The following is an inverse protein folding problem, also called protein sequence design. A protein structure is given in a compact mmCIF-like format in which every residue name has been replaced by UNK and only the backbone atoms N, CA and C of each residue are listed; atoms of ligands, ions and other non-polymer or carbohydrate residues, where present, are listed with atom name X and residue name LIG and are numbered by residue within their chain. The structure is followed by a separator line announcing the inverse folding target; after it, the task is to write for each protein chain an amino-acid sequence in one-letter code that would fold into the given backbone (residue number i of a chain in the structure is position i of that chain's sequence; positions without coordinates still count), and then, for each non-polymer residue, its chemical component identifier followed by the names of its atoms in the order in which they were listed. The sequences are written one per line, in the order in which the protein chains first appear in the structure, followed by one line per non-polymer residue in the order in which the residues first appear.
data_IF_179866125903
#
_entry.id   IF_179866125903
#
_cell.length_a   1.000
_cell.length_b   1.000
_cell.length_c   1.000
_cell.angle_alpha   90.00
_cell.angle_beta   90.00
_cell.angle_gamma   90.00
#
_symmetry.space_group_name_H-M   'P 1'
#
loop_
_entity.id
_entity.type
_entity.pdbx_description
1 polymer ?
#
# COMPACT_ATOMS: atom_id res chain seq x y z
N UNK A 1 -29.92 13.05 44.48
CA UNK A 1 -30.30 14.45 44.69
C UNK A 1 -31.20 15.13 43.41
N UNK A 2 -30.49 15.36 42.31
CA UNK A 2 -30.94 15.94 41.42
C UNK A 2 -32.44 15.62 40.80
N UNK A 3 -33.08 14.48 41.02
CA UNK A 3 -34.28 14.14 40.77
C UNK A 3 -35.27 14.72 41.77
N UNK A 4 -34.95 15.21 42.72
CA UNK A 4 -35.64 15.75 43.69
C UNK A 4 -36.04 17.07 43.71
N UNK A 5 -34.55 18.20 42.85
CA UNK A 5 -34.46 18.87 42.53
C UNK A 5 -35.44 19.38 41.28
N UNK A 6 -35.96 18.52 40.47
CA UNK A 6 -37.16 18.82 39.45
C UNK A 6 -38.37 18.71 39.94
N UNK A 7 -38.40 17.75 40.91
CA UNK A 7 -40.33 17.44 41.07
C UNK A 7 -40.71 18.77 41.81
N UNK A 8 -39.33 19.15 42.69
CA UNK A 8 -39.41 20.69 43.70
C UNK A 8 -40.22 21.91 42.10
N UNK A 9 -39.33 22.17 41.33
CA UNK A 9 -39.18 23.15 40.54
C UNK A 9 -40.76 22.82 39.70
N UNK A 10 -40.88 21.73 39.39
CA UNK A 10 -42.31 21.63 38.70
C UNK A 10 -43.28 22.20 39.48
N UNK A 11 -42.95 21.65 40.80
CA UNK A 11 -44.47 22.09 41.80
C UNK A 11 -44.61 23.63 41.92
N UNK A 12 -43.88 24.59 41.74
CA UNK A 12 -43.70 25.82 41.44
C UNK A 12 -43.82 26.45 39.95
N UNK A 13 -44.20 25.81 39.26
CA UNK A 13 -44.24 26.42 37.63
C UNK A 13 -42.64 26.81 37.17
N UNK A 14 -41.95 26.59 37.68
CA UNK A 14 -40.71 26.63 36.91
C UNK A 14 -40.05 25.90 35.95
N UNK A 15 -40.43 26.22 35.09
CA UNK A 15 -39.61 25.30 33.50
C UNK A 15 -38.19 25.01 33.91
N UNK A 16 -37.40 24.53 34.32
CA UNK A 16 -36.07 23.82 34.24
C UNK A 16 -35.74 24.24 32.36
N UNK A 17 -34.99 24.34 32.37
CA UNK A 17 -34.41 24.21 30.91
C UNK A 17 -34.37 22.97 30.75
N UNK A 18 -34.44 22.77 29.83
CA UNK A 18 -34.00 21.24 29.75
C UNK A 18 -32.44 21.05 29.89
N UNK A 19 -31.82 20.08 30.53
CA UNK A 19 -30.34 19.88 30.88
C UNK A 19 -30.30 20.09 29.71
N UNK A 20 -28.67 20.75 29.51
CA UNK A 20 -28.12 21.10 28.47
C UNK A 20 -27.89 19.72 28.12
N UNK A 21 -28.11 19.16 26.80
CA UNK A 21 -27.63 18.14 26.18
C UNK A 21 -26.34 17.89 26.10
N UNK A 22 -25.30 18.06 26.91
CA UNK A 22 -24.35 17.56 26.48
C UNK A 22 -24.09 16.43 25.42
N UNK A 23 -23.97 16.88 24.36
CA UNK A 23 -23.72 15.62 23.06
C UNK A 23 -22.22 14.86 23.40
N UNK A 24 -22.88 13.87 23.77
CA UNK A 24 -21.18 12.90 24.08
C UNK A 24 -20.83 12.98 22.45
N UNK A 25 -19.17 13.30 22.76
CA UNK A 25 -18.83 12.92 21.61
C UNK A 25 -18.01 11.15 21.46
N UNK A 26 -17.26 11.18 20.96
CA UNK A 26 -16.96 10.04 20.56
C UNK A 26 -15.28 9.61 21.52
N UNK A 27 -14.60 10.46 21.87
CA UNK A 27 -14.08 10.79 22.96
C UNK A 27 -13.82 10.84 24.15
N UNK A 28 -15.82 10.84 24.39
CA UNK A 28 -16.21 11.14 25.96
C UNK A 28 -16.79 9.47 26.16
N UNK A 29 -16.44 8.27 25.26
CA UNK A 29 -17.63 7.05 25.34
C UNK A 29 -16.23 6.23 26.38
N UNK A 30 -17.08 5.80 27.57
CA UNK A 30 -16.70 4.57 28.59
C UNK A 30 -17.40 3.49 28.84
N UNK A 31 -16.76 2.30 28.83
CA UNK A 31 -17.33 0.99 29.20
C UNK A 31 -18.22 1.31 29.93
N UNK A 32 -19.39 0.37 29.73
CA UNK A 32 -20.31 -0.13 30.40
C UNK A 32 -22.03 1.27 30.17
N UNK A 33 -21.42 1.98 29.23
CA UNK A 33 -22.71 3.06 29.03
C UNK A 33 -23.75 1.86 27.76
N UNK A 34 -24.80 2.46 28.38
CA UNK A 34 -26.38 1.88 27.82
C UNK A 34 -26.81 2.84 27.02
N UNK A 35 -28.15 2.86 26.05
CA UNK A 35 -28.81 3.43 25.25
C UNK A 35 -28.06 4.79 24.81
N UNK A 36 -26.68 4.57 24.63
CA UNK A 36 -26.16 5.54 23.59
C UNK A 36 -26.90 5.75 22.57
N UNK A 37 -27.24 7.03 22.01
CA UNK A 37 -27.19 7.38 20.85
C UNK A 37 -26.47 9.06 20.35
N UNK A 38 -26.24 8.62 19.07
CA UNK A 38 -24.81 9.70 18.92
C UNK A 38 -25.15 10.18 17.29
N UNK A 39 -24.77 11.11 16.75
CA UNK A 39 -24.39 10.98 15.40
C UNK A 39 -22.55 11.10 15.00
N UNK A 40 -22.46 10.18 13.68
CA UNK A 40 -21.30 10.29 13.58
C UNK A 40 -21.24 9.80 11.92
N UNK A 41 -20.23 10.20 10.95
CA UNK A 41 -19.87 9.73 9.88
C UNK A 41 -19.04 8.09 9.97
N UNK A 42 -19.25 7.61 8.98
CA UNK A 42 -18.74 6.10 8.81
C UNK A 42 -17.61 6.68 8.08
N UNK A 43 -16.52 5.90 8.72
CA UNK A 43 -15.03 5.77 8.12
C UNK A 43 -14.82 4.27 7.10
N UNK A 44 -15.17 3.49 7.73
CA UNK A 44 -14.40 2.53 6.90
C UNK A 44 -15.80 1.03 7.63
N UNK A 45 -15.76 0.43 6.68
CA UNK A 45 -16.20 -1.35 7.36
C UNK A 45 -15.76 -2.69 6.75
N UNK A 46 -15.45 -3.31 7.67
CA UNK A 46 -15.22 -5.24 7.18
C UNK A 46 -16.41 -5.48 6.68
N UNK A 47 -16.26 -6.78 5.61
CA UNK A 47 -17.23 -7.45 5.29
C UNK A 47 -17.72 -8.30 6.92
N UNK A 48 -18.75 -8.90 6.67
CA UNK A 48 -19.33 -9.81 7.70
C UNK A 48 -18.80 -11.10 7.56
N UNK A 49 -18.34 -11.88 8.89
CA UNK A 49 -17.80 -12.49 9.21
C UNK A 49 -18.77 -13.74 9.90
N UNK A 50 -18.39 -14.94 9.78
CA UNK A 50 -18.99 -15.89 10.32
C UNK A 50 -18.01 -16.50 11.56
N UNK A 51 -18.48 -16.47 12.65
CA UNK A 51 -18.09 -17.35 13.90
C UNK A 51 -18.75 -18.22 14.38
N UNK A 52 -18.55 -19.31 15.63
CA UNK A 52 -18.75 -19.97 16.06
C UNK A 52 -18.87 -19.88 17.20
N UNK A 53 -20.07 -19.68 17.91
CA UNK A 53 -20.08 -19.86 19.70
C UNK A 53 -19.87 -21.24 20.32
N UNK A 54 -19.73 -21.25 21.45
CA UNK A 54 -19.16 -22.44 22.27
C UNK A 54 -20.42 -23.49 21.96
N UNK A 55 -20.97 -23.45 21.88
CA UNK A 55 -22.56 -24.57 21.22
C UNK A 55 -22.65 -25.43 20.39
N UNK A 56 -21.43 -24.28 19.53
CA UNK A 56 -21.27 -24.85 17.89
C UNK A 56 -22.14 -23.83 17.04
N UNK A 57 -23.22 -23.09 17.04
CA UNK A 57 -24.03 -22.22 16.50
C UNK A 57 -23.38 -20.94 16.18
N UNK A 58 -23.51 -20.70 15.11
CA UNK A 58 -22.91 -19.42 14.31
C UNK A 58 -23.20 -18.53 14.49
N UNK A 59 -22.74 -17.42 14.74
CA UNK A 59 -22.71 -16.28 14.72
C UNK A 59 -22.18 -14.85 13.71
N UNK A 60 -23.24 -13.84 13.78
CA UNK A 60 -21.99 -12.67 12.70
C UNK A 60 -21.63 -12.00 13.14
N UNK A 61 -20.25 -11.29 12.73
CA UNK A 61 -19.85 -10.36 13.05
C UNK A 61 -19.33 -8.98 12.32
N UNK A 62 -20.03 -7.39 12.38
CA UNK A 62 -19.10 -6.99 11.12
C UNK A 62 -18.69 -5.96 12.09
N UNK A 63 -17.45 -5.10 11.87
CA UNK A 63 -16.88 -4.18 12.14
C UNK A 63 -16.87 -2.87 11.56
N UNK A 64 -17.13 -1.91 12.19
CA UNK A 64 -17.26 -0.54 11.24
C UNK A 64 -16.62 0.47 12.27
N UNK A 65 -15.60 1.24 11.70
CA UNK A 65 -15.20 2.10 12.60
C UNK A 65 -15.83 3.91 11.91
N UNK A 66 -15.83 4.43 12.87
CA UNK A 66 -16.37 5.74 12.58
C UNK A 66 -16.18 6.72 13.54
N UNK A 67 -16.30 8.21 13.16
CA UNK A 67 -15.63 9.32 13.34
C UNK A 67 -17.06 10.74 13.29
N UNK A 68 -16.23 10.96 14.74
CA UNK A 68 -16.80 12.41 14.43
C UNK A 68 -15.63 13.67 14.52
N UNK A 69 -15.79 14.95 15.19
CA UNK A 69 -14.74 15.93 14.77
C UNK A 69 -13.70 15.81 15.89
N UNK A 70 -13.47 14.73 16.54
CA UNK A 70 -12.51 14.73 17.52
C UNK A 70 -11.72 13.14 17.16
N UNK A 71 -12.75 12.29 17.04
CA UNK A 71 -12.36 11.09 17.17
C UNK A 71 -12.71 10.17 16.52
N UNK A 72 -12.29 8.95 16.29
CA UNK A 72 -12.68 7.69 15.80
C UNK A 72 -12.76 6.43 17.02
N UNK A 73 -14.27 5.58 16.67
CA UNK A 73 -14.57 4.69 17.36
C UNK A 73 -14.70 3.06 16.66
N UNK A 74 -14.48 2.66 17.03
CA UNK A 74 -14.82 0.76 16.59
C UNK A 74 -16.70 0.75 16.96
N UNK A 75 -17.02 0.28 15.89
CA UNK A 75 -18.47 -0.35 16.13
C UNK A 75 -18.69 -1.60 15.57
N UNK A 76 -18.97 -2.61 16.16
CA UNK A 76 -19.34 -3.69 16.18
C UNK A 76 -20.98 -4.02 16.06
N UNK A 77 -21.05 -4.70 14.88
CA UNK A 77 -22.59 -4.91 14.29
C UNK A 77 -22.47 -6.77 14.61
N UNK A 78 -23.81 -7.14 15.90
CA UNK A 78 -23.81 -8.77 15.96
C UNK A 78 -24.89 -9.12 14.87
N UNK A 79 -24.73 -10.39 14.52
CA UNK A 79 -26.00 -11.37 14.21
C UNK A 79 -26.45 -10.57 13.21
N UNK A 80 -28.10 -10.10 13.37
CA UNK A 80 -29.13 -9.90 12.10
C UNK A 80 -28.44 -8.34 11.92
N UNK A 81 -27.72 -8.22 12.79
CA UNK A 81 -27.03 -6.25 12.71
C UNK A 81 -26.07 -6.27 12.14
N UNK A 82 -25.25 -7.12 11.70
CA UNK A 82 -24.33 -7.71 10.76
C UNK A 82 -24.77 -7.32 9.27
N UNK A 83 -26.15 -7.96 8.90
CA UNK A 83 -26.54 -8.17 7.74
C UNK A 83 -27.91 -7.41 7.42
N UNK A 84 -27.69 -5.97 8.24
CA UNK A 84 -28.66 -5.19 8.13
C UNK A 84 -28.60 -4.51 6.72
N UNK A 85 -30.28 -4.80 6.23
CA UNK A 85 -30.46 -4.25 4.61
C UNK A 85 -30.05 -2.52 4.94
N UNK A 86 -29.22 -2.60 3.87
CA UNK A 86 -28.78 -0.90 3.23
C UNK A 86 -27.27 -1.12 3.94
N UNK A 87 -26.61 -1.82 5.21
CA UNK A 87 -25.42 -1.38 5.87
C UNK A 87 -24.32 -1.39 4.72
N UNK A 88 -24.35 -2.67 3.74
CA UNK A 88 -23.46 -3.05 3.01
C UNK A 88 -23.47 -1.79 2.24
N UNK A 89 -24.20 -0.98 1.66
CA UNK A 89 -24.61 -0.02 1.06
C UNK A 89 -23.85 1.52 1.41
N UNK A 90 -23.07 1.64 2.87
CA UNK A 90 -22.83 2.22 3.52
C UNK A 90 -21.36 3.05 2.83
N UNK A 91 -21.04 4.42 3.01
CA UNK A 91 -19.79 4.50 1.86
C UNK A 91 -19.32 5.68 2.92
N UNK A 92 -17.40 5.77 2.79
CA UNK A 92 -16.78 6.82 3.54
C UNK A 92 -17.66 8.10 3.51
N UNK A 93 -17.65 8.59 4.97
CA UNK A 93 -18.13 9.60 4.67
C UNK A 93 -20.36 10.37 4.96
N UNK A 94 -20.58 8.83 5.10
CA UNK A 94 -22.15 8.98 5.23
C UNK A 94 -22.40 9.06 6.30
N UNK A 95 -22.90 10.36 6.75
CA UNK A 95 -23.86 10.53 8.01
C UNK A 95 -24.95 9.61 8.61
N UNK A 96 -24.60 8.99 9.86
CA UNK A 96 -24.97 7.84 10.58
C UNK A 96 -25.94 8.57 12.04
N UNK A 97 -26.93 8.01 12.97
CA UNK A 97 -27.18 7.92 13.59
C UNK A 97 -27.45 6.58 14.31
N UNK A 98 -26.50 6.62 15.13
CA UNK A 98 -26.59 5.33 16.35
C UNK A 98 -27.42 5.76 17.14
N UNK A 99 -28.62 4.56 17.15
CA UNK A 99 -29.46 4.40 18.31
C UNK A 99 -29.26 3.54 19.46
N UNK A 100 -29.84 3.99 20.45
CA UNK A 100 -29.74 2.63 21.81
C UNK A 100 -28.57 1.84 21.56
N UNK A 101 -27.37 2.20 21.67
CA UNK A 101 -25.85 1.20 21.34
C UNK A 101 -25.68 1.22 23.17
N UNK A 102 -25.14 0.31 22.55
CA UNK A 102 -24.09 0.16 24.34
C UNK A 102 -22.55 -0.28 24.19
N UNK A 103 -21.60 0.08 24.98
CA UNK A 103 -20.32 0.40 25.26
C UNK A 103 -19.67 -0.71 26.07
N UNK A 104 -19.02 -1.15 24.77
CA UNK A 104 -17.96 -2.73 25.92
C UNK A 104 -16.28 -2.41 26.37
N UNK A 105 -15.89 -2.46 26.74
CA UNK A 105 -14.00 -3.11 26.60
C UNK A 105 -13.82 -3.93 25.73
N UNK A 106 -12.76 -3.91 24.93
CA UNK A 106 -12.64 -4.76 23.56
C UNK A 106 -11.05 -5.21 24.63
N UNK A 107 -10.64 -6.67 23.70
CA UNK A 107 -9.64 -7.19 24.24
C UNK A 107 -8.31 -5.93 25.34
N UNK A 108 -8.19 -5.13 24.44
CA UNK A 108 -7.12 -3.98 25.01
C UNK A 108 -7.71 -3.10 25.76
N UNK A 109 -8.75 -3.74 26.14
CA UNK A 109 -9.09 -2.40 27.16
C UNK A 109 -10.14 -0.84 26.88
N UNK A 110 -9.64 -0.81 25.30
CA UNK A 110 -10.68 0.17 24.37
C UNK A 110 -12.30 0.65 24.42
N UNK A 111 -12.56 1.18 24.98
CA UNK A 111 -14.16 1.45 24.38
C UNK A 111 -14.62 0.89 22.94
N UNK A 112 -15.21 -0.13 22.99
CA UNK A 112 -16.09 -0.18 21.98
C UNK A 112 -17.72 0.17 21.64
N UNK A 113 -18.62 0.50 20.64
CA UNK A 113 -19.98 0.92 20.77
C UNK A 113 -20.37 -0.68 19.91
N UNK A 114 -20.88 -1.45 20.71
CA UNK A 114 -22.04 -2.31 19.80
C UNK A 114 -23.89 -2.16 20.00
N UNK A 115 -23.91 -3.22 18.79
CA UNK A 115 -25.25 -2.69 17.76
C UNK A 115 -25.76 -4.18 17.93
N UNK A 116 -26.42 -4.11 19.32
CA UNK A 116 -27.24 -5.42 19.49
C UNK A 116 -29.05 -5.37 18.98
N UNK A 117 -29.63 -6.20 19.17
CA UNK A 117 -31.36 -6.53 18.86
C UNK A 117 -32.00 -4.88 19.28
N UNK A 118 -31.54 -4.27 20.22
CA UNK A 118 -32.45 -3.17 20.96
C UNK A 118 -31.93 -1.87 20.23
N UNK A 119 -31.00 -2.42 19.21
CA UNK A 119 -29.96 -1.15 18.81
C UNK A 119 -30.42 -0.79 17.03
N UNK A 120 -30.01 0.46 16.76
CA UNK A 120 -30.66 0.73 15.16
C UNK A 120 -29.36 1.63 14.74
N UNK A 121 -29.35 1.45 13.60
CA UNK A 121 -28.55 2.86 12.94
C UNK A 121 -29.11 2.92 11.60
N UNK A 122 -29.49 4.71 11.34
CA UNK A 122 -30.00 5.09 10.57
C UNK A 122 -29.13 6.10 9.96
N UNK A 123 -29.71 6.20 8.46
CA UNK A 123 -28.31 7.03 7.45
C UNK A 123 -29.44 8.48 7.54
N UNK A 124 -28.62 9.37 7.60
CA UNK A 124 -29.14 10.59 7.58
C UNK A 124 -28.64 11.45 6.76
N UNK A 125 -29.23 12.80 5.92
CA UNK A 125 -28.59 13.45 5.54
C UNK A 125 -29.02 14.97 5.72
N UNK A 126 -29.27 14.92 7.14
CA UNK A 126 -29.28 16.02 7.54
C UNK A 126 -27.73 16.96 7.46
N UNK A 127 -27.90 18.34 7.69
CA UNK A 127 -26.76 18.89 7.97
C UNK A 127 -26.04 18.67 8.87
N UNK A 128 -24.92 18.18 9.51
CA UNK A 128 -23.64 18.16 10.28
C UNK A 128 -22.95 18.98 10.21
N UNK A 129 -22.19 19.14 11.45
CA UNK A 129 -20.69 19.75 11.70
C UNK A 129 -19.48 18.37 11.83
N UNK A 130 -19.91 17.61 11.47
CA UNK A 130 -18.71 16.61 11.50
C UNK A 130 -18.28 16.62 10.30
N UNK A 131 -17.28 16.55 10.08
CA UNK A 131 -16.10 17.37 8.55
C UNK A 131 -16.00 15.82 7.49
N UNK A 132 -16.46 16.17 6.33
CA UNK A 132 -16.31 15.14 5.16
C UNK A 132 -15.12 14.56 5.45
N UNK A 133 -15.18 13.22 4.73
CA UNK A 133 -13.50 12.42 4.15
C UNK A 133 -12.73 13.77 3.59
N UNK A 134 -13.26 14.44 2.76
CA UNK A 134 -12.02 15.22 2.07
C UNK A 134 -11.62 16.44 3.38
N UNK A 135 -12.46 17.08 4.55
CA UNK A 135 -11.27 17.77 5.22
C UNK A 135 -10.99 17.28 6.05
N UNK A 136 -10.91 15.83 6.80
CA UNK A 136 -10.19 14.81 7.19
C UNK A 136 -8.65 14.32 6.67
N UNK A 137 -8.80 14.39 5.57
CA UNK A 137 -7.96 13.74 4.46
C UNK A 137 -6.85 14.33 4.77
N UNK A 138 -5.87 14.02 5.05
CA UNK A 138 -3.92 14.05 4.97
C UNK A 138 -3.23 13.72 3.94
N UNK A 139 -2.27 14.32 3.55
CA UNK A 139 -1.25 14.21 3.07
C UNK A 139 -0.29 13.31 3.72
N UNK A 140 0.28 12.30 2.97
CA UNK A 140 1.66 11.70 3.19
C UNK A 140 2.03 11.97 3.93
N UNK A 141 3.18 13.12 3.50
CA UNK A 141 4.37 14.11 4.40
C UNK A 141 3.93 14.39 6.14
N UNK A 142 2.62 14.37 6.31
CA UNK A 142 2.02 14.92 7.69
C UNK A 142 1.86 13.77 8.52
N UNK A 143 2.22 12.72 8.31
CA UNK A 143 2.09 11.23 9.15
C UNK A 143 2.96 11.38 10.07
N UNK A 144 2.42 10.74 11.28
CA UNK A 144 3.76 10.64 12.43
C UNK A 144 3.10 8.91 13.44
N UNK A 145 3.95 8.55 13.73
CA UNK A 145 3.86 6.77 14.61
C UNK A 145 2.67 6.64 15.37
N UNK A 146 2.31 5.91 15.49
CA UNK A 146 0.85 5.76 15.98
C UNK A 146 -0.26 6.28 15.90
N UNK A 147 -0.77 7.00 14.54
CA UNK A 147 -1.48 7.21 14.37
C UNK A 147 -2.59 6.40 13.69
N UNK A 148 -3.66 5.60 13.77
CA UNK A 148 -4.42 5.24 13.17
C UNK A 148 -5.59 5.25 12.63
N UNK A 149 -6.43 4.75 12.00
CA UNK A 149 -7.77 4.93 11.32
C UNK A 149 -7.79 6.43 10.24
N UNK A 150 -6.46 6.84 9.80
CA UNK A 150 -6.38 7.86 8.98
C UNK A 150 -7.19 7.81 8.04
N UNK A 151 -7.49 9.18 7.00
CA UNK A 151 -7.55 8.94 5.30
C UNK A 151 -6.03 9.34 5.47
N UNK A 152 -5.67 9.12 3.95
CA UNK A 152 -4.32 9.52 3.61
C UNK A 152 -4.10 10.07 1.67
N UNK A 153 -3.92 10.42 1.67
CA UNK A 153 -3.67 10.93 -0.21
C UNK A 153 -2.14 10.97 -0.34
N UNK A 154 -2.03 10.16 -1.38
CA UNK A 154 -0.38 10.14 -2.06
C UNK A 154 -0.51 9.70 -3.50
N UNK A 155 0.63 9.97 -3.99
CA UNK A 155 0.78 9.51 -5.90
C UNK A 155 1.68 8.44 -5.48
N UNK A 156 0.95 7.26 -6.45
CA UNK A 156 1.74 6.01 -6.73
C UNK A 156 3.68 6.20 -6.93
N UNK A 157 4.38 5.43 -6.38
CA UNK A 157 5.59 5.75 -6.86
C UNK A 157 6.48 4.28 -6.75
N UNK A 158 6.42 3.80 -8.11
CA UNK A 158 7.03 2.92 -8.12
C UNK A 158 6.13 1.59 -8.44
N UNK A 159 6.45 0.36 -8.25
CA UNK A 159 6.07 -0.70 -8.37
C UNK A 159 4.85 -0.87 -7.58
N UNK A 160 3.40 -1.57 -7.90
CA UNK A 160 2.50 -1.89 -7.22
C UNK A 160 2.04 -3.25 -7.51
N UNK A 161 2.76 -4.44 -6.27
CA UNK A 161 2.57 -5.66 -6.59
C UNK A 161 1.65 -6.54 -5.24
N UNK A 162 1.24 -7.56 -5.67
CA UNK A 162 0.39 -8.56 -4.41
C UNK A 162 1.71 -9.72 -4.00
N UNK A 163 1.22 -9.86 -2.69
CA UNK A 163 2.38 -11.00 -2.16
C UNK A 163 1.70 -11.58 -1.32
N UNK A 164 1.89 -13.77 -1.29
CA UNK A 164 1.19 -14.27 -0.58
C UNK A 164 2.39 -14.63 0.66
N UNK A 165 2.10 -14.30 1.67
CA UNK A 165 2.63 -15.09 3.21
C UNK A 165 1.83 -16.16 3.73
N UNK A 166 2.72 -16.49 4.99
CA UNK A 166 1.83 -17.59 5.74
C UNK A 166 1.71 -16.35 6.89
N UNK A 167 1.04 -16.65 8.22
CA UNK A 167 0.54 -15.79 9.08
C UNK A 167 1.15 -16.76 10.15
N UNK A 168 1.53 -15.86 11.54
CA UNK A 168 1.54 -16.87 12.71
C UNK A 168 1.18 -18.04 13.24
N UNK A 169 -0.21 -18.60 12.43
CA UNK A 169 -0.77 -19.64 12.31
C UNK A 169 -1.00 -20.32 11.47
N UNK A 170 -0.11 -20.49 10.62
CA UNK A 170 0.32 -21.06 9.89
C UNK A 170 -0.33 -21.46 8.39
N UNK A 171 -1.64 -20.27 8.27
CA UNK A 171 -2.58 -20.16 7.20
C UNK A 171 -2.07 -18.73 6.61
N UNK A 172 -2.03 -19.19 5.15
CA UNK A 172 -1.74 -18.16 3.99
C UNK A 172 -2.56 -16.76 3.78
N UNK A 173 -1.88 -16.25 3.71
CA UNK A 173 -2.62 -14.68 3.67
C UNK A 173 -1.92 -14.27 2.13
N UNK A 174 -2.66 -12.91 1.83
CA UNK A 174 -2.37 -12.05 0.70
C UNK A 174 -2.15 -10.69 1.17
N UNK A 175 -1.40 -9.53 0.70
CA UNK A 175 -1.35 -8.64 1.17
C UNK A 175 -0.63 -7.56 -0.31
N UNK A 176 -1.32 -6.64 -0.49
CA UNK A 176 -1.36 -5.50 -1.70
C UNK A 176 0.17 -4.57 -0.69
N UNK A 177 0.85 -4.20 -1.38
CA UNK A 177 1.89 -3.39 -1.76
C UNK A 177 2.02 -2.04 -2.71
N UNK A 178 2.88 -1.06 -1.89
CA UNK A 178 2.77 -0.09 -2.80
C UNK A 178 3.70 1.05 -2.37
N UNK A 179 3.90 1.56 -3.01
CA UNK A 179 4.70 3.04 -2.67
C UNK A 179 3.68 4.16 -2.70
N UNK A 180 3.88 5.29 -1.73
CA UNK A 180 3.24 6.84 -2.20
C UNK A 180 4.33 7.61 -1.82
N UNK A 181 4.09 8.75 -2.80
CA UNK A 181 4.79 9.80 -2.30
C UNK A 181 3.73 11.11 -2.09
N UNK A 182 4.01 11.82 -1.01
CA UNK A 182 3.14 13.09 -0.41
C UNK A 182 3.86 14.28 -1.59
N UNK A 183 3.47 15.51 -1.28
CA UNK A 183 3.87 16.87 -1.68
C UNK A 183 5.60 16.76 -1.22
N UNK A 184 6.30 16.54 -0.74
CA UNK A 184 7.62 16.24 0.09
C UNK A 184 8.43 15.19 -1.33
N UNK A 185 7.91 14.52 -1.81
CA UNK A 185 8.71 13.78 -2.62
C UNK A 185 9.31 12.79 -2.04
N UNK A 186 8.96 12.40 -0.64
CA UNK A 186 9.34 11.52 -0.02
C UNK A 186 8.50 9.88 -0.44
N UNK A 187 9.03 8.66 -0.69
CA UNK A 187 7.71 7.69 -0.86
C UNK A 187 7.96 7.20 0.69
N UNK A 188 7.09 6.28 1.33
CA UNK A 188 6.23 5.84 2.19
C UNK A 188 6.15 4.73 1.98
N UNK A 189 6.48 3.56 2.63
CA UNK A 189 5.59 2.12 2.33
C UNK A 189 4.36 1.81 2.60
N UNK A 190 3.41 1.06 1.89
CA UNK A 190 2.17 0.86 2.14
C UNK A 190 2.15 -0.67 2.24
N UNK A 191 1.32 -1.60 3.27
CA UNK A 191 1.18 -2.63 3.26
C UNK A 191 -0.62 -2.72 3.68
N UNK A 192 -1.37 -3.71 2.82
CA UNK A 192 -2.43 -3.69 2.74
C UNK A 192 -3.39 -5.29 2.89
N UNK A 193 -3.14 -5.93 4.03
CA UNK A 193 -3.05 -6.67 4.70
C UNK A 193 -4.51 -7.35 4.51
N UNK A 194 -4.71 -8.69 3.51
CA UNK A 194 -5.79 -9.39 2.99
C UNK A 194 -6.47 -8.51 1.83
N UNK A 195 -5.30 -7.67 1.39
CA UNK A 195 -5.64 -7.28 -0.12
C UNK A 195 -4.65 -7.67 -1.65
N UNK A 196 -5.20 -7.72 -2.64
CA UNK A 196 -4.50 -8.40 -3.44
C UNK A 196 -5.18 -7.14 -4.52
N UNK A 197 -4.23 -8.06 -6.43
CA UNK A 197 -4.60 -7.14 -7.33
C UNK A 197 -5.99 -7.23 -7.09
N UNK A 198 -6.73 -7.95 -7.02
CA UNK A 198 -8.00 -7.77 -7.63
C UNK A 198 -8.92 -6.79 -6.54
N UNK A 199 -8.36 -6.31 -5.75
CA UNK A 199 -9.48 -5.21 -5.47
C UNK A 199 -8.79 -3.80 -6.25
N UNK A 200 -7.86 -3.85 -6.86
CA UNK A 200 -7.68 -2.74 -8.13
C UNK A 200 -7.73 -2.87 -8.99
N UNK A 201 -7.81 -1.31 -10.11
CA UNK A 201 -8.05 -1.43 -11.50
C UNK A 201 -6.50 -1.86 -12.02
N UNK A 202 -6.73 -2.83 -12.94
CA UNK A 202 -5.50 -3.37 -14.09
C UNK A 202 -4.51 -2.25 -14.61
N UNK A 203 -5.01 -0.95 -15.07
CA UNK A 203 -4.54 0.28 -14.72
C UNK A 203 -4.37 1.23 -14.21
N UNK A 204 -3.34 1.27 -13.09
CA UNK A 204 -2.21 2.16 -12.29
C UNK A 204 -1.30 2.76 -12.50
N UNK A 205 -1.73 4.09 -13.67
CA UNK A 205 -0.04 4.39 -13.86
C UNK A 205 0.81 5.05 -12.83
N UNK A 206 1.81 5.88 -13.04
CA UNK A 206 3.13 5.96 -12.03
C UNK A 206 2.63 7.49 -12.00
N UNK A 207 2.76 7.95 -10.54
CA UNK A 207 2.35 9.11 -9.99
C UNK A 207 0.66 9.00 -10.12
N UNK A 208 -0.48 7.82 -10.61
CA UNK A 208 -1.81 8.01 -9.78
C UNK A 208 -1.64 8.48 -8.61
N UNK A 209 -3.25 9.22 -8.16
CA UNK A 209 -3.57 9.95 -6.73
C UNK A 209 -4.02 8.55 -6.72
N UNK A 210 -3.68 8.08 -4.82
CA UNK A 210 -4.60 6.93 -4.34
C UNK A 210 -4.59 7.86 -3.03
N UNK A 211 -6.06 7.39 -2.31
CA UNK A 211 -6.93 7.74 -1.51
C UNK A 211 -6.97 6.16 -0.73
N UNK A 212 -6.41 6.20 0.42
CA UNK A 212 -6.45 5.12 1.51
C UNK A 212 -7.32 5.61 2.85
N UNK A 213 -8.38 5.10 2.79
CA UNK A 213 -9.56 5.22 3.76
C UNK A 213 -9.20 4.01 5.40
N UNK A 214 -8.93 4.66 5.99
CA UNK A 214 -8.80 3.46 7.60
C UNK A 214 -7.95 2.96 7.59
N UNK A 215 -6.56 3.38 7.84
CA UNK A 215 -5.07 3.12 7.64
C UNK A 215 -4.33 3.72 9.18
N UNK A 216 -3.80 2.67 9.59
CA UNK A 216 -2.70 3.37 10.72
C UNK A 216 -0.79 2.98 10.40
N UNK A 217 -0.55 4.04 11.18
CA UNK A 217 1.14 4.35 10.37
C UNK A 217 2.13 3.26 11.61
N UNK A 218 2.69 3.01 11.33
CA UNK A 218 3.74 2.08 12.35
C UNK A 218 4.99 2.47 11.79
N UNK A 219 6.21 2.17 12.85
CA UNK A 219 7.36 2.15 12.68
C UNK A 219 8.14 0.72 11.95
N UNK A 220 8.36 1.05 11.21
CA UNK A 220 9.26 -0.46 10.47
C UNK A 220 10.18 -0.35 10.41
N UNK A 221 10.70 -1.38 9.37
CA UNK A 221 12.45 -1.98 9.47
C UNK A 221 13.49 -0.54 8.87
N UNK A 222 12.67 0.46 7.90
CA UNK A 222 12.98 1.70 7.18
C UNK A 222 12.57 2.98 7.21
N UNK A 223 11.91 2.95 8.25
CA UNK A 223 11.37 4.44 8.72
C UNK A 223 9.34 3.95 8.98
N UNK A 224 8.80 5.17 8.49
CA UNK A 224 7.16 4.99 8.68
C UNK A 224 6.75 3.82 7.73
N UNK A 225 5.57 3.17 8.27
CA UNK A 225 5.13 2.37 7.44
C UNK A 225 3.45 2.55 7.21
N UNK A 226 2.90 2.33 6.07
CA UNK A 226 1.24 2.46 6.42
C UNK A 226 1.03 1.14 6.01
N UNK A 227 0.14 1.22 7.23
CA UNK A 227 -0.44 -0.65 7.34
C UNK A 227 -2.07 -0.65 7.25
N UNK A 228 -2.71 -1.23 6.14
CA UNK A 228 -4.35 -1.08 6.32
C UNK A 228 -4.47 -2.72 6.57
N UNK A 229 -5.48 -3.12 6.16
CA UNK A 229 -6.54 -4.18 6.93
C UNK A 229 -7.54 -4.90 5.52
N UNK A 230 -8.52 -5.52 5.80
CA UNK A 230 -9.75 -6.33 5.33
C UNK A 230 -10.58 -4.89 5.13
N UNK A 231 -10.92 -3.96 6.23
CA UNK A 231 -11.72 -2.79 6.01
C UNK A 231 -11.31 -1.49 5.23
N UNK A 232 -10.22 -1.87 5.04
CA UNK A 232 -9.57 -0.32 4.40
C UNK A 232 -9.68 -0.20 2.69
N UNK A 233 -10.10 0.85 2.72
CA UNK A 233 -10.88 0.96 1.07
C UNK A 233 -9.87 1.87 0.30
N UNK A 234 -9.43 1.28 -1.04
CA UNK A 234 -8.50 2.21 -1.72
C UNK A 234 -9.45 2.49 -2.72
N UNK A 235 -8.98 4.28 -2.96
CA UNK A 235 -10.16 4.75 -3.98
C UNK A 235 -8.33 5.35 -4.91
N UNK A 236 -8.35 5.11 -6.61
CA UNK A 236 -7.35 5.26 -7.13
C UNK A 236 -8.04 6.22 -8.14
N UNK A 237 -7.21 7.34 -8.47
CA UNK A 237 -7.55 7.62 -9.47
C UNK A 237 -7.20 7.59 -10.79
N UNK A 238 -7.60 6.55 -10.88
CA UNK A 238 -7.07 5.26 -12.79
C UNK A 238 -7.49 6.06 -13.79
N UNK A 239 -6.74 6.06 -14.67
CA UNK A 239 -6.91 6.27 -16.11
C UNK A 239 -8.16 4.85 -16.21
N UNK A 240 -9.36 4.72 -16.71
CA UNK A 240 -10.03 4.08 -17.22
C UNK A 240 -9.56 3.37 -18.43
N UNK A 241 -8.66 3.95 -19.31
CA UNK A 241 -8.69 3.68 -20.48
C UNK A 241 -6.67 3.31 -20.20
N UNK A 242 -6.60 2.10 -21.01
CA UNK A 242 -4.83 2.00 -21.24
C UNK A 242 -4.82 2.91 -22.05
N UNK A 243 -3.33 3.69 -21.48
CA UNK A 243 -2.58 4.46 -22.05
C UNK A 243 -1.08 4.01 -23.05
N UNK A 244 -0.97 4.27 -24.09
CA UNK A 244 0.36 4.18 -24.57
C UNK A 244 1.63 4.26 -23.98
N UNK A 245 2.60 3.46 -23.65
CA UNK A 245 3.66 3.93 -23.23
C UNK A 245 4.38 3.43 -24.48
N UNK A 246 5.42 4.93 -24.34
CA UNK A 246 6.45 5.00 -24.95
C UNK A 246 7.76 5.30 -24.33
N UNK A 247 8.59 4.40 -24.34
CA UNK A 247 9.86 3.82 -23.88
C UNK A 247 11.04 3.38 -24.52
N UNK A 248 12.37 3.76 -24.12
CA UNK A 248 13.67 2.93 -25.10
C UNK A 248 14.06 1.85 -24.07
N UNK A 249 13.96 0.85 -24.77
CA UNK A 249 14.92 -0.41 -24.30
C UNK A 249 16.34 -0.06 -23.70
N UNK A 250 16.09 -0.29 -22.36
CA UNK A 250 17.64 -0.10 -22.06
C UNK A 250 18.59 -1.14 -21.52
N UNK A 251 17.60 -2.41 -21.47
CA UNK A 251 18.26 -3.71 -21.69
C UNK A 251 17.00 -4.95 -21.98
N UNK A 252 17.32 -5.42 -21.95
CA UNK A 252 16.80 -7.41 -22.10
C UNK A 252 17.49 -8.39 -21.81
N UNK A 253 16.60 -8.55 -20.46
CA UNK A 253 16.94 -10.16 -20.09
C UNK A 253 15.53 -11.46 -20.20
N UNK A 254 16.16 -12.49 -19.99
CA UNK A 254 15.14 -13.21 -20.20
C UNK A 254 15.00 -14.56 -18.91
N UNK A 255 13.90 -14.43 -18.78
CA UNK A 255 13.49 -15.65 -17.52
C UNK A 255 13.49 -17.00 -17.86
N UNK A 256 13.58 -17.62 -17.00
CA UNK A 256 13.98 -19.23 -17.02
C UNK A 256 12.64 -19.91 -17.84
N UNK A 257 11.42 -19.24 -17.84
CA UNK A 257 10.35 -19.94 -18.86
C UNK A 257 10.05 -18.96 -20.23
N UNK A 258 11.49 -18.40 -20.98
CA UNK A 258 11.49 -18.02 -22.00
C UNK A 258 10.94 -16.36 -22.13
N UNK A 259 9.98 -15.99 -21.26
CA UNK A 259 9.36 -14.75 -20.94
C UNK A 259 11.07 -13.43 -21.22
N UNK A 260 10.32 -12.53 -21.91
CA UNK A 260 11.29 -11.45 -22.24
C UNK A 260 11.07 -10.65 -21.10
N UNK A 261 12.28 -10.22 -20.26
CA UNK A 261 12.11 -9.19 -19.51
C UNK A 261 12.77 -7.70 -19.77
N UNK A 262 11.91 -6.60 -19.91
CA UNK A 262 12.56 -5.39 -20.55
C UNK A 262 12.52 -4.28 -19.56
N UNK A 263 13.58 -4.02 -19.05
CA UNK A 263 13.86 -2.29 -18.72
C UNK A 263 13.64 -1.47 -19.93
N UNK A 264 12.55 -0.22 -19.80
CA UNK A 264 12.30 0.20 -20.42
C UNK A 264 12.79 1.57 -19.78
N UNK A 265 13.17 3.16 -20.13
CA UNK A 265 12.92 4.32 -19.89
C UNK A 265 12.17 5.32 -20.91
N UNK A 266 11.12 6.03 -19.96
CA UNK A 266 10.50 6.72 -20.77
C UNK A 266 11.38 8.61 -20.95
N UNK A 267 10.56 9.50 -21.62
CA UNK A 267 10.66 10.65 -21.84
C UNK A 267 11.12 11.85 -20.93
N UNK A 268 10.68 10.79 -19.47
CA UNK A 268 10.06 11.75 -17.60
C UNK A 268 11.44 11.10 -17.19
N UNK A 269 12.34 9.93 -17.88
CA UNK A 269 13.49 9.09 -17.13
C UNK A 269 13.06 7.99 -15.78
N UNK A 270 11.27 8.05 -15.96
CA UNK A 270 10.73 6.83 -15.36
C UNK A 270 11.22 5.58 -15.79
N UNK A 271 11.74 4.30 -15.24
CA UNK A 271 11.77 3.18 -15.69
C UNK A 271 10.93 2.45 -15.20
N UNK A 272 10.87 1.49 -16.66
CA UNK A 272 9.56 0.56 -16.20
C UNK A 272 10.20 -0.66 -16.87
N UNK A 273 9.35 -1.96 -15.67
CA UNK A 273 9.72 -3.22 -16.22
C UNK A 273 8.81 -3.67 -16.56
N UNK A 274 9.06 -4.13 -17.76
CA UNK A 274 8.22 -5.05 -18.85
C UNK A 274 8.02 -6.45 -18.90
N UNK A 275 7.28 -7.39 -18.78
CA UNK A 275 6.84 -8.58 -18.88
C UNK A 275 6.44 -8.85 -20.02
N UNK A 276 6.71 -8.96 -21.20
CA UNK A 276 6.51 -9.60 -22.44
C UNK A 276 6.18 -11.36 -22.89
N UNK A 277 4.85 -11.40 -22.08
CA UNK A 277 4.67 -12.52 -22.14
C UNK A 277 4.35 -13.53 -23.73
N UNK A 278 3.87 -12.56 -24.37
CA UNK A 278 3.33 -12.74 -26.04
C UNK A 278 4.27 -12.83 -26.46
N UNK A 279 5.75 -12.19 -26.68
CA UNK A 279 7.24 -12.50 -27.14
C UNK A 279 6.41 -11.31 -28.62
N UNK A 280 6.09 -10.22 -28.35
CA UNK A 280 5.71 -9.42 -28.92
C UNK A 280 6.83 -8.29 -29.45
N UNK A 281 7.68 -8.22 -28.34
CA UNK A 281 9.14 -7.37 -28.29
C UNK A 281 10.46 -8.54 -28.80
N UNK A 282 10.15 -9.48 -29.65
CA UNK A 282 10.94 -10.38 -30.19
C UNK A 282 12.26 -9.74 -31.25
N UNK A 283 11.27 -8.91 -32.30
CA UNK A 283 12.28 -8.23 -33.42
C UNK A 283 12.77 -6.84 -32.97
N UNK A 284 12.73 -6.65 -31.50
CA UNK A 284 13.54 -5.17 -30.65
C UNK A 284 14.17 -5.93 -30.13
N UNK A 285 15.14 -4.72 -29.99
CA UNK A 285 17.01 -4.85 -29.55
C UNK A 285 17.30 -3.29 -28.42
N UNK A 286 17.96 -3.70 -27.67
CA UNK A 286 18.55 -2.60 -26.94
C UNK A 286 18.46 -1.35 -27.24
N UNK A 287 18.05 -0.19 -27.03
CA UNK A 287 18.42 1.06 -27.60
C UNK A 287 16.97 1.77 -28.59
N UNK A 288 16.19 0.38 -29.16
CA UNK A 288 15.12 0.63 -29.51
C UNK A 288 14.04 1.33 -28.76
N UNK A 289 13.30 2.65 -29.75
CA UNK A 289 12.16 3.04 -28.86
C UNK A 289 11.05 2.18 -29.38
N UNK A 290 10.23 2.02 -28.22
CA UNK A 290 9.00 0.90 -28.71
C UNK A 290 7.64 2.06 -28.00
N UNK A 291 6.91 1.63 -28.76
CA UNK A 291 5.46 1.70 -27.87
C UNK A 291 4.67 0.89 -27.59
N UNK A 292 3.76 0.64 -26.85
CA UNK A 292 3.41 -0.45 -25.91
C UNK A 292 1.67 -0.41 -25.73
N UNK A 293 0.94 -1.13 -25.76
CA UNK A 293 -0.59 -0.56 -25.24
C UNK A 293 -0.25 -1.80 -24.66
N UNK A 294 -0.15 -1.85 -22.87
CA UNK A 294 -0.15 -3.18 -22.25
C UNK A 294 -1.38 -3.52 -21.82
N UNK A 295 -1.65 -4.57 -21.31
CA UNK A 295 -2.82 -5.57 -20.62
C UNK A 295 -2.99 -4.91 -19.31
N UNK A 296 -1.62 -4.97 -18.44
CA UNK A 296 -1.87 -4.07 -16.77
C UNK A 296 -0.60 -3.25 -16.78
N UNK A 297 -0.67 -2.44 -16.37
CA UNK A 297 -0.06 -1.47 -15.60
C UNK A 297 -0.27 -1.24 -14.25
N UNK A 298 1.01 -1.67 -13.40
CA UNK A 298 0.64 -1.71 -11.78
C UNK A 298 2.17 -0.66 -11.61
N UNK A 299 2.00 0.86 -11.72
CA UNK A 299 2.59 1.83 -11.18
C UNK A 299 3.94 1.82 -12.62
N UNK A 300 5.10 1.29 -12.66
CA UNK A 300 5.89 0.97 -13.28
C UNK A 300 6.28 -0.66 -14.05
N UNK A 301 5.63 -1.43 -12.97
CA UNK A 301 5.37 -2.79 -13.84
C UNK A 301 4.46 -2.77 -15.00
N UNK A 302 4.76 -3.47 -16.16
CA UNK A 302 4.33 -3.39 -17.29
C UNK A 302 3.92 -4.48 -17.66
N UNK A 303 2.70 -5.19 -17.87
CA UNK A 303 2.64 -6.61 -18.51
C UNK A 303 2.03 -6.37 -20.06
N UNK A 304 2.82 -7.30 -20.73
CA UNK A 304 2.64 -7.42 -22.55
C UNK A 304 2.37 -8.55 -22.23
N UNK A 305 0.76 -9.09 -23.13
CA UNK A 305 0.13 -10.51 -23.18
C UNK A 305 -0.22 -10.41 -24.68
N UNK A 306 -1.50 -11.50 -25.20
CA UNK A 306 -2.03 -11.25 -26.52
C UNK A 306 -2.67 -10.65 -26.27
N UNK A 307 -3.52 -9.68 -25.74
CA UNK A 307 -4.40 -8.56 -25.60
C UNK A 307 -3.60 -7.34 -26.15
N UNK A 308 -1.57 -7.12 -25.53
CA UNK A 308 -1.49 -6.07 -25.59
C UNK A 308 -0.82 -5.74 -27.77
N UNK A 309 -0.57 -4.57 -27.75
CA UNK A 309 0.12 -4.01 -28.78
C UNK A 309 1.42 -3.60 -28.69
N UNK A 310 2.30 -3.87 -29.81
CA UNK A 310 3.80 -3.65 -29.49
C UNK A 310 4.44 -2.92 -30.78
N UNK A 311 4.96 -1.66 -31.28
CA UNK A 311 5.32 -1.51 -32.21
C UNK A 311 6.59 -0.55 -31.74
N UNK A 312 7.41 -0.97 -32.63
CA UNK A 312 9.45 -0.02 -32.86
C UNK A 312 8.94 1.34 -33.66
N UNK A 313 9.26 2.14 -32.86
CA UNK A 313 9.33 3.46 -33.55
C UNK A 313 10.70 4.21 -33.75
N UNK A 314 10.28 5.31 -34.60
CA UNK A 314 11.88 5.94 -34.97
C UNK A 314 12.48 6.38 -33.77
N UNK A 315 13.78 6.79 -34.02
CA UNK A 315 14.52 7.03 -33.06
C UNK A 315 14.88 8.44 -32.37
N UNK A 316 13.65 8.22 -30.93
CA UNK A 316 13.77 9.54 -30.46
C UNK A 316 14.98 10.27 -29.62
N UNK A 317 15.19 11.11 -29.81
CA UNK A 317 16.66 11.64 -28.79
C UNK A 317 16.17 12.28 -27.50
N UNK A 318 14.79 12.76 -27.23
CA UNK A 318 14.14 13.34 -26.58
C UNK A 318 13.80 11.98 -24.86
N UNK A 319 14.07 10.74 -25.50
CA UNK A 319 14.03 9.82 -24.49
C UNK A 319 15.91 9.46 -24.19
N UNK A 320 15.98 9.05 -23.06
CA UNK A 320 17.09 9.12 -22.41
C UNK A 320 17.39 7.52 -22.99
N UNK A 321 18.94 7.53 -23.51
CA UNK A 321 19.69 6.84 -23.65
C UNK A 321 20.28 5.52 -22.19
N UNK A 322 20.81 4.78 -22.09
CA UNK A 322 21.56 4.44 -20.39
C UNK A 322 22.50 5.19 -20.02
N UNK A 323 23.10 5.84 -21.02
CA UNK A 323 24.62 6.90 -20.72
C UNK A 323 24.32 7.75 -20.16
N UNK A 324 22.39 8.14 -20.06
CA UNK A 324 22.17 9.48 -19.87
C UNK A 324 21.12 9.48 -18.17
N UNK A 325 20.81 7.86 -18.13
CA UNK A 325 20.15 7.35 -17.15
C UNK A 325 21.03 6.52 -15.73
N UNK A 326 22.00 6.74 -16.27
CA UNK A 326 23.03 6.21 -14.86
C UNK A 326 23.28 6.99 -13.89
N UNK A 327 22.89 6.15 -12.69
CA UNK A 327 23.05 7.26 -11.74
C UNK A 327 24.40 6.86 -10.93
N UNK A 328 25.23 8.05 -10.19
CA UNK A 328 26.40 7.58 -9.72
C UNK A 328 26.35 7.05 -8.22
N UNK A 329 27.28 6.06 -7.71
CA UNK A 329 26.59 5.48 -6.02
C UNK A 329 26.46 6.75 -5.26
N UNK A 330 27.07 7.33 -4.99
CA UNK A 330 26.60 8.63 -4.09
C UNK A 330 25.24 9.43 -4.05
N UNK A 331 24.79 9.19 -5.36
CA UNK A 331 22.90 9.67 -5.56
C UNK A 331 22.07 8.37 -5.06
N UNK A 332 22.78 7.27 -4.78
CA UNK A 332 21.99 6.11 -5.03
C UNK A 332 21.18 6.22 -3.29
N UNK A 333 19.86 6.41 -3.43
CA UNK A 333 19.08 6.53 -2.09
C UNK A 333 17.93 5.05 -2.02
N UNK A 334 17.45 4.65 -0.72
CA UNK A 334 16.49 3.49 -0.78
C UNK A 334 15.40 3.38 -1.46
N UNK A 335 14.97 2.14 -1.86
CA UNK A 335 13.52 2.11 -2.19
C UNK A 335 13.62 2.61 -3.95
N UNK A 336 14.85 2.92 -4.67
CA UNK A 336 14.85 3.75 -6.23
C UNK A 336 15.33 2.14 -6.49
N UNK A 337 15.15 2.66 -8.10
CA UNK A 337 15.56 1.36 -9.13
C UNK A 337 16.73 1.97 -9.74
N UNK A 338 17.53 1.68 -10.38
CA UNK A 338 19.20 2.19 -10.80
C UNK A 338 19.42 1.51 -11.88
N UNK A 339 20.17 2.36 -12.49
CA UNK A 339 21.44 1.40 -13.82
C UNK A 339 22.91 1.94 -13.47
N UNK A 340 23.56 1.94 -13.43
CA UNK A 340 25.46 2.08 -12.73
C UNK A 340 26.37 1.55 -13.53
N UNK A 341 26.96 1.61 -13.56
CA UNK A 341 28.46 2.20 -14.39
C UNK A 341 29.71 1.60 -13.13
N UNK A 342 30.03 0.74 -13.19
CA UNK A 342 31.48 0.45 -11.70
C UNK A 342 32.14 -0.28 -12.03
N UNK A 343 33.47 -0.27 -11.11
CA UNK A 343 34.75 -1.31 -11.42
C UNK A 343 34.29 -2.47 -10.41
N UNK A 344 34.82 -3.62 -10.58
CA UNK A 344 34.15 -4.62 -9.24
C UNK A 344 35.94 -4.74 -8.68
N UNK A 345 35.33 -4.33 -7.04
CA UNK A 345 36.75 -4.56 -5.74
C UNK A 345 37.04 -5.55 -5.69
N UNK A 346 35.72 -6.39 -5.09
CA UNK A 346 36.09 -7.44 -4.69
C UNK A 346 35.31 -8.99 -5.27
N UNK A 347 35.88 -10.49 -6.14
CA UNK A 347 35.18 -11.07 -6.25
C UNK A 347 33.80 -11.39 -5.98
N UNK A 348 32.79 -11.91 -6.52
CA UNK A 348 31.84 -12.17 -5.95
C UNK A 348 32.11 -13.36 -4.81
N UNK A 349 31.43 -13.56 -3.51
CA UNK A 349 31.01 -14.68 -2.69
C UNK A 349 29.51 -14.96 -2.94
N UNK A 350 29.95 -16.11 -3.37
CA UNK A 350 28.77 -17.17 -3.15
C UNK A 350 28.49 -17.48 -1.44
N UNK A 351 26.77 -17.77 -1.16
CA UNK A 351 26.96 -18.51 -0.04
C UNK A 351 25.55 -19.20 -0.38
N UNK A 352 25.63 -20.08 0.64
CA UNK A 352 23.96 -20.71 0.86
C UNK A 352 23.53 -20.40 1.57
N UNK A 353 22.34 -19.29 2.02
CA UNK A 353 21.49 -19.09 3.36
C UNK A 353 20.23 -19.92 3.14
N UNK A 354 19.97 -20.85 4.60
CA UNK A 354 18.55 -20.53 4.97
C UNK A 354 17.76 -19.56 5.19
N UNK A 355 16.48 -19.57 4.43
CA UNK A 355 15.58 -18.80 5.18
C UNK A 355 14.42 -19.21 6.21
N UNK A 356 14.03 -18.07 6.67
CA UNK A 356 13.06 -18.65 8.16
C UNK A 356 12.06 -19.49 7.96
N UNK A 357 11.51 -19.66 6.03
CA UNK A 357 10.81 -20.59 6.01
C UNK A 357 11.60 -22.62 6.08
N UNK A 358 12.96 -22.33 6.07
CA UNK A 358 13.73 -23.70 5.85
C UNK A 358 14.79 -23.86 4.59
N UNK A 359 13.99 -23.03 3.09
CA UNK A 359 14.68 -23.60 2.33
C UNK A 359 16.12 -22.85 2.07
N UNK A 360 16.62 -23.55 1.48
CA UNK A 360 18.29 -23.29 1.20
C UNK A 360 18.37 -22.23 -0.35
N UNK A 361 18.78 -21.18 -0.26
CA UNK A 361 18.72 -19.88 -0.91
C UNK A 361 20.29 -19.76 -1.59
N UNK A 362 20.37 -19.67 -2.58
CA UNK A 362 21.85 -19.22 -3.14
C UNK A 362 21.96 -17.25 -2.98
N UNK A 363 22.93 -17.13 -2.37
CA UNK A 363 23.55 -15.46 -1.93
C UNK A 363 24.57 -15.48 -2.91
N UNK A 364 24.93 -14.05 -3.74
CA UNK A 364 25.95 -13.70 -4.05
C UNK A 364 26.28 -12.45 -3.85
N UNK A 365 27.22 -11.79 -3.59
CA UNK A 365 27.76 -10.14 -2.73
C UNK A 365 28.67 -9.76 -3.69
N UNK A 366 28.87 -8.69 -4.21
CA UNK A 366 29.92 -7.95 -5.06
C UNK A 366 30.02 -6.61 -4.64
N UNK A 367 31.57 -6.53 -4.16
CA UNK A 367 31.39 -5.00 -4.05
C UNK A 367 32.38 -4.19 -4.77
N UNK A 368 31.60 -3.17 -5.26
CA UNK A 368 32.16 -2.28 -6.37
C UNK A 368 32.13 -1.03 -6.05
N UNK A 369 32.65 -0.21 -6.96
CA UNK A 369 32.95 1.31 -6.91
C UNK A 369 32.89 2.29 -8.21
N UNK A 370 32.53 3.70 -7.99
CA UNK A 370 32.52 4.68 -9.12
C UNK A 370 33.53 5.62 -8.38
N UNK A 371 33.58 6.62 -9.64
CA UNK A 371 34.38 7.99 -9.05
C UNK A 371 33.72 8.47 -7.72
N UNK A 372 32.55 8.28 -7.27
CA UNK A 372 31.73 9.08 -6.18
C UNK A 372 31.43 8.19 -4.77
N UNK A 373 31.65 6.72 -4.83
CA UNK A 373 31.63 5.79 -4.10
C UNK A 373 31.44 4.56 -3.97
N UNK A 374 31.36 3.29 -3.23
CA UNK A 374 31.30 2.44 -3.24
C UNK A 374 30.24 1.75 -2.70
N UNK A 375 29.66 0.42 -3.12
CA UNK A 375 28.53 -0.33 -2.47
C UNK A 375 28.43 -1.65 -2.73
N UNK A 376 27.55 -2.36 -1.94
CA UNK A 376 27.34 -4.01 -2.60
C UNK A 376 26.21 -3.84 -3.02
N UNK A 377 26.25 -4.95 -4.40
CA UNK A 377 25.61 -5.66 -5.30
C UNK A 377 25.45 -7.17 -4.42
N UNK A 378 24.19 -7.24 -4.59
CA UNK A 378 23.54 -9.08 -3.87
C UNK A 378 22.78 -9.10 -5.15
N UNK A 379 22.93 -10.65 -5.60
CA UNK A 379 22.01 -11.27 -6.33
C UNK A 379 21.90 -12.53 -5.36
N UNK A 380 19.86 -12.69 -5.23
CA UNK A 380 19.42 -14.13 -5.17
C UNK A 380 18.90 -14.97 -6.06
N UNK A 381 18.86 -16.13 -5.75
CA UNK A 381 18.80 -17.13 -6.39
C UNK A 381 19.39 -17.02 -7.47
N UNK A 382 18.82 -17.35 -8.74
CA UNK A 382 19.11 -17.00 -9.69
C UNK A 382 19.92 -15.85 -10.43
N UNK A 383 19.66 -14.83 -9.77
CA UNK A 383 20.21 -13.43 -9.98
C UNK A 383 21.81 -13.96 -9.47
N UNK A 384 22.31 -14.45 -8.46
CA UNK A 384 23.72 -14.77 -7.65
C UNK A 384 24.74 -15.39 -8.82
N UNK A 385 23.76 -16.05 -9.94
CA UNK A 385 24.93 -16.43 -10.72
C UNK A 385 25.08 -15.53 -11.89
N UNK A 386 24.57 -14.39 -11.93
CA UNK A 386 24.88 -13.41 -12.93
C UNK A 386 25.90 -12.59 -12.42
N UNK A 387 26.31 -12.52 -11.50
CA UNK A 387 27.52 -11.72 -9.94
C UNK A 387 28.63 -12.84 -10.44
N UNK A 388 28.70 -14.16 -10.75
CA UNK A 388 29.42 -14.96 -10.45
C UNK A 388 30.15 -14.91 -11.82
N UNK A 389 30.08 -14.10 -12.82
CA UNK A 389 30.78 -14.12 -14.13
C UNK A 389 31.77 -12.73 -14.24
N UNK A 390 31.64 -12.13 -12.98
CA UNK A 390 32.44 -11.13 -13.21
C UNK A 390 33.59 -11.04 -12.57
N UNK A 391 34.76 -10.49 -12.73
CA UNK A 391 36.16 -10.57 -12.16
C UNK A 391 36.59 -9.34 -11.70
N UNK A 392 37.39 -9.54 -10.50
CA UNK A 392 38.74 -8.17 -10.01
C UNK A 392 39.00 -7.38 -11.07
N UNK A 393 38.49 -5.99 -11.09
CA UNK A 393 39.23 -4.63 -11.47
C UNK A 393 38.27 -4.86 -13.17
N UNK A 394 37.02 -5.39 -13.42
CA UNK A 394 36.28 -5.21 -14.71
C UNK A 394 35.39 -4.05 -14.24
N UNK A 395 35.12 -3.28 -15.36
CA UNK A 395 34.39 -2.22 -15.66
C UNK A 395 33.11 -2.94 -15.86
N UNK A 396 32.24 -2.57 -15.55
CA UNK A 396 30.63 -3.09 -15.76
C UNK A 396 29.46 -2.33 -15.92
N UNK A 397 28.78 -2.32 -16.30
CA UNK A 397 27.38 -1.86 -17.00
C UNK A 397 26.21 -2.53 -16.38
N UNK A 398 25.78 -2.10 -14.89
CA UNK A 398 24.18 -2.94 -14.31
C UNK A 398 23.36 -2.30 -14.47
N UNK A 399 22.48 -2.97 -14.90
CA UNK A 399 20.97 -2.06 -15.11
C UNK A 399 19.53 -2.66 -14.18
N UNK A 400 18.84 -2.07 -13.93
CA UNK A 400 17.47 -2.90 -13.57
C UNK A 400 17.77 -3.31 -11.87
N UNK A 401 18.75 -2.59 -11.18
CA UNK A 401 18.76 -2.71 -9.67
C UNK A 401 17.56 -2.29 -8.85
N UNK A 402 17.85 -2.51 -7.59
CA UNK A 402 16.80 -2.03 -6.72
C UNK A 402 17.78 -1.59 -5.25
N UNK A 403 17.88 -0.64 -5.07
CA UNK A 403 17.79 -0.16 -3.95
C UNK A 403 17.26 -0.32 -2.54
N UNK A 404 17.97 -1.16 -1.90
CA UNK A 404 17.14 -1.36 -0.03
C UNK A 404 18.18 -1.03 1.24
N UNK A 405 17.70 -0.47 2.30
CA UNK A 405 18.79 -0.94 3.47
C UNK A 405 19.04 -2.49 4.16
N UNK A 406 20.48 -1.83 4.13
CA UNK A 406 21.08 -3.41 4.11
C UNK A 406 21.63 -3.24 5.88
N UNK A 407 22.13 -3.83 6.14
CA UNK A 407 22.82 -3.95 7.48
C UNK A 407 23.10 -2.59 8.11
N UNK A 408 23.01 -2.25 9.64
CA UNK A 408 23.33 -1.23 10.00
C UNK A 408 23.12 0.09 9.46
N UNK A 409 22.36 0.51 8.64
CA UNK A 409 21.75 1.59 7.70
C UNK A 409 22.26 1.85 6.64
N UNK A 410 23.21 0.74 5.69
CA UNK A 410 23.88 1.46 5.00
C UNK A 410 23.10 0.62 3.46
N UNK A 411 23.18 1.43 2.26
CA UNK A 411 22.27 1.48 1.15
C UNK A 411 23.36 0.21 0.68
N UNK A 412 22.10 -0.89 0.27
CA UNK A 412 22.76 -2.05 -0.87
C UNK A 412 22.13 -2.30 -2.09
N UNK A 413 22.63 -2.43 -3.13
CA UNK A 413 21.99 -2.75 -4.50
C UNK A 413 21.86 -4.42 -4.75
N UNK A 414 20.83 -4.84 -4.97
CA UNK A 414 20.01 -6.01 -5.58
C UNK A 414 19.56 -6.01 -6.87
N UNK A 415 20.44 -7.22 -7.51
CA UNK A 415 19.87 -7.73 -9.06
C UNK A 415 18.23 -8.25 -8.71
N UNK A 416 17.38 -7.54 -9.62
CA UNK A 416 16.16 -7.85 -10.00
C UNK A 416 16.34 -9.27 -11.17
N UNK A 417 15.33 -9.26 -11.49
CA UNK A 417 14.80 -10.39 -12.64
C UNK A 417 14.74 -9.59 -13.99
N UNK A 418 14.51 -8.08 -13.86
CA UNK A 418 15.22 -7.57 -14.97
C UNK A 418 16.63 -6.91 -15.11
N UNK A 419 17.02 -7.24 -14.39
CA UNK A 419 18.54 -6.78 -14.17
C UNK A 419 19.53 -7.17 -15.16
N UNK A 420 20.46 -6.63 -15.98
CA UNK A 420 21.45 -7.21 -16.82
C UNK A 420 22.94 -6.66 -16.51
N UNK A 421 24.09 -7.40 -16.53
CA UNK A 421 25.07 -7.06 -16.28
C UNK A 421 25.97 -7.22 -17.99
N UNK A 422 26.38 -6.09 -18.16
CA UNK A 422 27.01 -6.01 -19.47
C UNK A 422 29.06 -5.79 -18.74
N UNK A 423 29.95 -6.17 -19.35
CA UNK A 423 31.11 -5.85 -19.22
C UNK A 423 31.77 -4.85 -20.54
N UNK A 424 32.33 -3.90 -19.69
CA UNK A 424 32.85 -2.89 -20.71
C UNK A 424 34.49 -2.98 -21.04
N UNK A 425 34.56 -3.62 -22.68
CA UNK A 425 35.73 -3.61 -22.88
C UNK A 425 37.29 -2.58 -22.84
#
# INVERSE_FOLDING_TARGET
MLFRSFLIASDFGISLSDPLKVEMGLKDLYAGAKELSLETRVLNMSPAKQFSRKDGSPFYLRTMTVYDKNSTASVKLWDDKANLPGIENLKPGDLIKIIKAYVKSDLNGFPTINIGSGSNIEVTDNKSEIPTIDKITKDISELQEGQKDLVILGNIDGVVNSMEYTNSRGLPGKALRMRLKGKDGQPIRVILWGKDGSTIPNMISQDAKVRLIGVNIKNGNQGLEIHGNDSTIIEIEGDKEAKPIIARIISIATAGNGTSLILGVDKKKILYNISDYSNSTSICKEGDVIECMPSKVYGNSVTLDNDSFVRKLENDESIPSLAKIRTKINEVKVDGNYCIESIVLKIPERREIQTKSGESVLLSEMFVEDDTGQIWVKGWRNQARLLEKCELGEIISITGLNAKAGLEGRIELFLTSFSKITKKN
#
